data_IF_953601519522
#
_entry.id   IF_953601519522
#
_cell.length_a   1.000
_cell.length_b   1.000
_cell.length_c   1.000
_cell.angle_alpha   90.00
_cell.angle_beta   90.00
_cell.angle_gamma   90.00
#
_symmetry.space_group_name_H-M   'P 1'
#
loop_
_entity.id
_entity.type
_entity.pdbx_description
1 polymer ?
#
# COMPACT_ATOMS: atom_id res chain seq x y z
N UNK A 1 -1.88 -40.07 -22.20
CA UNK A 1 -1.65 -39.48 -20.88
C UNK A 1 -1.70 -40.97 -20.29
N UNK A 2 -0.75 -41.10 -19.10
CA UNK A 2 -0.41 -42.58 -19.11
C UNK A 2 -1.12 -42.69 -17.40
N UNK A 3 -1.37 -43.60 -17.96
CA UNK A 3 -2.37 -44.37 -16.72
C UNK A 3 -1.73 -44.80 -14.94
N UNK A 4 -2.23 -44.40 -13.94
CA UNK A 4 -1.47 -44.94 -13.05
C UNK A 4 -2.27 -45.49 -11.91
N UNK A 5 -1.55 -47.37 -11.77
CA UNK A 5 -1.71 -48.15 -11.18
C UNK A 5 -1.65 -48.56 -9.70
N UNK A 6 -2.26 -48.40 -9.06
CA UNK A 6 -2.71 -48.78 -7.51
C UNK A 6 -1.95 -50.31 -7.73
N UNK A 7 -1.42 -50.71 -5.99
CA UNK A 7 -0.79 -51.81 -5.27
C UNK A 7 -1.70 -52.84 -5.66
N UNK A 8 -2.79 -52.64 -6.34
CA UNK A 8 -3.86 -53.86 -6.66
C UNK A 8 -3.89 -53.73 -8.45
N UNK A 9 -3.16 -53.38 -9.08
CA UNK A 9 -3.33 -53.94 -10.68
C UNK A 9 -4.20 -52.76 -11.53
N UNK A 10 -5.43 -52.20 -10.91
CA UNK A 10 -6.11 -51.45 -11.12
C UNK A 10 -5.70 -49.93 -11.80
N UNK A 11 -6.04 -50.04 -13.04
CA UNK A 11 -4.78 -48.58 -13.56
C UNK A 11 -5.93 -47.72 -13.44
N UNK A 12 -6.07 -46.48 -13.18
CA UNK A 12 -6.90 -44.96 -13.56
C UNK A 12 -6.16 -43.85 -13.81
N UNK A 13 -7.18 -43.33 -15.02
CA UNK A 13 -6.70 -41.86 -15.21
C UNK A 13 -6.19 -41.32 -14.01
N UNK A 14 -4.97 -40.54 -14.22
CA UNK A 14 -4.60 -39.55 -12.59
C UNK A 14 -5.47 -38.25 -13.07
N UNK A 15 -5.79 -37.75 -11.81
CA UNK A 15 -6.93 -36.95 -11.34
C UNK A 15 -6.33 -35.25 -12.26
N UNK A 16 -7.15 -34.88 -12.75
CA UNK A 16 -6.54 -33.69 -13.72
C UNK A 16 -8.36 -33.51 -14.39
N UNK A 17 -7.97 -31.93 -15.05
CA UNK A 17 -9.28 -31.29 -15.76
C UNK A 17 -10.23 -32.35 -16.67
N UNK A 18 -9.66 -33.53 -17.70
CA UNK A 18 -10.76 -34.32 -18.18
C UNK A 18 -11.34 -35.18 -17.25
N UNK A 19 -11.16 -35.49 -15.89
CA UNK A 19 -12.17 -35.93 -14.87
C UNK A 19 -12.51 -35.69 -13.58
N UNK A 20 -11.97 -34.25 -13.38
CA UNK A 20 -12.09 -33.66 -12.00
C UNK A 20 -12.68 -32.07 -12.72
N UNK A 21 -13.11 -31.52 -13.64
CA UNK A 21 -13.26 -30.40 -13.98
C UNK A 21 -14.35 -29.46 -13.40
N UNK A 22 -15.49 -29.89 -12.31
CA UNK A 22 -15.79 -29.47 -11.57
C UNK A 22 -15.51 -29.25 -9.93
N UNK A 23 -14.06 -30.11 -9.33
CA UNK A 23 -13.49 -30.02 -8.58
C UNK A 23 -11.99 -29.65 -8.47
N UNK A 24 -11.29 -30.21 -7.75
CA UNK A 24 -9.82 -30.47 -7.02
C UNK A 24 -9.86 -31.31 -6.99
N UNK A 25 -7.86 -31.73 -7.22
CA UNK A 25 -7.14 -33.38 -7.45
C UNK A 25 -6.45 -33.20 -5.81
N UNK A 26 -7.06 -34.19 -4.78
CA UNK A 26 -6.56 -34.14 -3.68
C UNK A 26 -5.73 -35.41 -3.75
N UNK A 27 -4.29 -35.64 -4.19
CA UNK A 27 -3.63 -36.41 -4.53
C UNK A 27 -4.16 -36.82 -6.04
N UNK A 28 -4.48 -38.26 -5.85
CA UNK A 28 -5.20 -39.08 -7.10
C UNK A 28 -6.91 -38.92 -7.32
N UNK A 29 -7.54 -38.67 -6.54
CA UNK A 29 -9.05 -38.11 -6.14
C UNK A 29 -9.37 -36.84 -6.11
N UNK A 30 -10.73 -37.56 -7.15
CA UNK A 30 -11.08 -35.70 -7.93
C UNK A 30 -12.34 -35.80 -6.38
N UNK A 31 -12.12 -34.59 -5.69
CA UNK A 31 -12.93 -34.38 -4.45
C UNK A 31 -14.09 -32.70 -4.99
N UNK A 32 -14.81 -32.99 -4.61
CA UNK A 32 -15.75 -31.97 -5.15
C UNK A 32 -14.98 -29.96 -4.69
N UNK A 33 -13.94 -29.71 -3.84
CA UNK A 33 -13.56 -28.87 -3.99
C UNK A 33 -14.10 -27.15 -3.16
N UNK A 34 -14.76 -27.85 -1.91
CA UNK A 34 -15.56 -26.69 -1.61
C UNK A 34 -15.18 -26.67 -0.42
N UNK A 35 -14.34 -27.46 0.51
CA UNK A 35 -13.70 -27.12 1.89
C UNK A 35 -13.08 -26.20 1.70
N UNK A 36 -12.54 -26.07 3.12
CA UNK A 36 -11.27 -24.74 3.13
C UNK A 36 -9.92 -25.63 3.48
N UNK A 37 -9.96 -27.11 3.57
CA UNK A 37 -8.61 -27.91 3.75
C UNK A 37 -8.83 -28.67 2.35
N UNK A 38 -10.39 -28.08 1.10
CA UNK A 38 -9.62 -29.22 -0.35
C UNK A 38 -10.23 -27.60 -1.08
N UNK A 39 -9.75 -26.81 -1.21
CA UNK A 39 -10.53 -25.52 -2.35
C UNK A 39 -9.74 -26.09 -4.07
N UNK A 40 -10.63 -25.59 -4.41
CA UNK A 40 -10.37 -25.55 -5.90
C UNK A 40 -11.76 -25.82 -7.01
N UNK A 41 -11.10 -25.55 -8.34
CA UNK A 41 -12.02 -26.20 -9.38
C UNK A 41 -10.92 -26.93 -10.49
N UNK A 42 -11.91 -27.07 -11.62
CA UNK A 42 -11.24 -27.51 -12.86
C UNK A 42 -10.16 -28.37 -12.92
N UNK A 43 -9.53 -29.64 -11.52
CA UNK A 43 -8.56 -30.59 -11.87
C UNK A 43 -7.40 -30.22 -11.52
N UNK A 44 -7.20 -28.84 -11.32
CA UNK A 44 -6.28 -28.52 -10.27
C UNK A 44 -5.49 -29.22 -9.30
N UNK A 45 -4.72 -29.55 -7.97
CA UNK A 45 -4.96 -29.41 -7.09
C UNK A 45 -5.37 -28.97 -6.06
N UNK A 46 -6.18 -29.64 -5.18
CA UNK A 46 -6.68 -28.67 -4.03
C UNK A 46 -5.90 -27.59 -3.10
N UNK A 47 -6.01 -26.60 -2.86
CA UNK A 47 -5.69 -25.58 -1.68
C UNK A 47 -6.05 -25.80 -0.35
N UNK A 48 -4.77 -25.80 0.34
CA UNK A 48 -5.27 -25.76 1.90
C UNK A 48 -5.49 -24.34 2.29
N UNK A 49 -7.16 -23.55 2.25
CA UNK A 49 -7.43 -22.13 2.48
C UNK A 49 -7.07 -22.06 3.84
N UNK A 50 -7.28 -23.36 4.60
CA UNK A 50 -7.19 -23.16 6.26
C UNK A 50 -5.88 -23.15 7.26
N UNK A 51 -5.28 -23.81 6.50
CA UNK A 51 -3.22 -23.74 6.87
C UNK A 51 -3.51 -21.82 6.90
N UNK A 52 -3.45 -21.38 5.25
CA UNK A 52 -2.93 -20.21 5.39
C UNK A 52 -4.73 -18.73 6.29
N UNK A 53 -5.25 -19.37 6.93
CA UNK A 53 -6.31 -18.70 7.68
C UNK A 53 -7.59 -18.24 6.68
N UNK A 54 -7.45 -18.84 5.65
CA UNK A 54 -8.45 -18.47 4.30
C UNK A 54 -9.48 -19.00 4.37
N UNK A 55 -10.62 -18.93 3.64
CA UNK A 55 -12.07 -19.44 3.19
C UNK A 55 -11.95 -19.67 1.99
N UNK A 56 -12.55 -20.96 1.68
CA UNK A 56 -12.86 -21.44 0.07
C UNK A 56 -13.46 -20.37 -0.67
N UNK A 57 -13.51 -19.26 -1.16
CA UNK A 57 -14.68 -18.76 -2.06
C UNK A 57 -15.68 -19.92 -3.35
N UNK A 58 -16.75 -20.82 -2.75
CA UNK A 58 -17.43 -21.17 -3.43
C UNK A 58 -17.95 -20.20 -4.98
N UNK A 59 -18.22 -19.17 -4.77
CA UNK A 59 -19.16 -18.64 -5.31
C UNK A 59 -18.21 -18.08 -6.58
N UNK A 60 -16.78 -18.25 -6.58
CA UNK A 60 -15.52 -17.75 -7.39
C UNK A 60 -15.76 -18.98 -8.16
N UNK A 61 -15.27 -18.37 -9.60
CA UNK A 61 -14.66 -19.24 -11.15
C UNK A 61 -13.42 -19.50 -11.45
N UNK A 62 -12.11 -20.07 -11.50
CA UNK A 62 -12.27 -20.96 -10.26
C UNK A 62 -12.46 -20.87 -8.84
N UNK A 63 -12.58 -21.85 -8.17
CA UNK A 63 -12.82 -21.44 -6.69
C UNK A 63 -11.37 -21.38 -5.96
N UNK A 64 -11.00 -20.73 -5.36
CA UNK A 64 -9.84 -19.91 -4.88
C UNK A 64 -9.95 -19.33 -3.36
N UNK A 65 -8.56 -19.94 -2.17
CA UNK A 65 -8.78 -19.15 -1.04
C UNK A 65 -8.87 -17.99 -1.18
N UNK A 66 -9.83 -17.55 -0.41
CA UNK A 66 -9.65 -15.62 0.03
C UNK A 66 -9.74 -15.73 1.47
N UNK A 67 -8.84 -14.62 1.72
CA UNK A 67 -9.08 -14.23 3.48
C UNK A 67 -10.61 -13.91 3.46
N UNK A 68 -10.70 -14.33 5.21
CA UNK A 68 -12.55 -13.48 5.31
C UNK A 68 -12.32 -11.77 5.27
N UNK A 69 -12.85 -11.28 4.74
CA UNK A 69 -12.72 -9.75 4.36
C UNK A 69 -13.47 -9.36 6.07
N UNK A 70 -12.79 -9.45 6.58
CA UNK A 70 -12.96 -8.51 8.28
C UNK A 70 -12.50 -7.00 7.93
N UNK A 71 -13.20 -6.49 7.25
CA UNK A 71 -12.40 -5.13 6.97
C UNK A 71 -14.22 -4.34 7.36
N UNK A 72 -14.29 -3.22 8.02
CA UNK A 72 -12.79 -2.87 8.44
C UNK A 72 -12.54 -3.69 10.22
N UNK A 73 -11.37 -3.83 10.66
CA UNK A 73 -11.28 -4.26 11.62
C UNK A 73 -11.48 -3.37 12.79
N UNK A 74 -11.10 -3.58 14.15
CA UNK A 74 -11.66 -3.06 15.16
C UNK A 74 -10.13 -2.52 15.71
N UNK A 75 -10.71 -1.44 15.91
CA UNK A 75 -9.04 -0.29 15.92
C UNK A 75 -8.79 -0.70 17.70
N UNK A 76 -7.50 -1.01 18.50
CA UNK A 76 -7.05 -1.42 19.40
C UNK A 76 -6.89 -0.07 20.55
N UNK A 77 -6.57 0.96 19.48
CA UNK A 77 -6.63 1.97 20.20
C UNK A 77 -4.57 2.56 20.12
N UNK A 78 -4.37 4.00 20.12
CA UNK A 78 -3.30 4.58 19.60
C UNK A 78 -2.45 4.51 20.50
N UNK A 79 -1.28 4.23 20.28
CA UNK A 79 0.05 3.82 21.49
C UNK A 79 0.54 5.11 21.84
N UNK A 80 0.66 5.30 22.93
CA UNK A 80 1.52 6.49 23.37
C UNK A 80 2.74 6.22 22.44
N UNK A 81 3.19 7.20 22.24
CA UNK A 81 4.64 7.67 20.94
C UNK A 81 4.11 7.43 19.42
N UNK A 82 3.20 7.12 19.28
CA UNK A 82 2.72 6.77 18.07
C UNK A 82 2.77 8.51 17.49
N UNK A 83 3.88 8.61 16.10
CA UNK A 83 3.42 9.88 15.29
C UNK A 83 3.79 9.50 13.79
N UNK A 84 3.75 10.60 13.04
CA UNK A 84 4.23 10.53 11.91
C UNK A 84 5.66 10.70 12.14
N UNK A 85 6.32 9.97 11.27
CA UNK A 85 7.88 10.38 10.52
C UNK A 85 8.56 11.70 10.64
N UNK A 86 9.21 12.16 11.61
CA UNK A 86 9.73 13.98 11.30
C UNK A 86 10.80 14.19 10.11
N UNK A 87 10.59 14.43 9.28
CA UNK A 87 11.04 14.27 8.32
C UNK A 87 12.30 15.80 8.59
N UNK A 88 13.29 15.62 8.29
CA UNK A 88 14.27 16.78 8.26
C UNK A 88 14.42 17.93 7.46
N UNK A 89 14.18 19.72 7.40
CA UNK A 89 14.57 19.62 6.19
C UNK A 89 15.81 20.46 5.82
N UNK A 90 15.94 21.13 5.13
CA UNK A 90 17.12 22.05 4.56
C UNK A 90 18.69 21.04 5.13
N UNK A 91 18.67 19.87 4.45
CA UNK A 91 19.34 18.91 5.17
C UNK A 91 21.14 19.25 4.02
N UNK A 92 20.62 19.89 3.00
CA UNK A 92 22.17 19.77 1.97
C UNK A 92 22.33 19.15 1.36
N UNK A 93 21.97 18.52 0.73
CA UNK A 93 22.08 16.74 0.26
C UNK A 93 22.20 16.75 -1.44
N UNK A 94 21.60 17.50 -1.88
CA UNK A 94 20.88 17.97 -3.28
C UNK A 94 21.29 19.22 -3.81
N UNK A 95 22.22 18.83 -4.79
CA UNK A 95 22.17 20.42 -5.90
C UNK A 95 21.06 20.66 -6.42
N UNK A 96 21.03 22.02 -7.33
CA UNK A 96 19.90 22.21 -7.69
C UNK A 96 19.67 21.61 -8.92
N UNK A 97 21.09 20.96 -10.11
CA UNK A 97 20.85 20.23 -10.62
C UNK A 97 19.95 19.07 -10.81
N UNK A 98 21.04 18.44 -9.59
CA UNK A 98 19.65 17.26 -9.18
C UNK A 98 18.28 17.44 -9.52
N UNK A 99 17.84 18.12 -8.71
CA UNK A 99 16.48 18.34 -8.52
C UNK A 99 15.69 18.83 -10.14
N UNK A 100 16.56 19.99 -10.53
CA UNK A 100 15.73 20.06 -12.28
C UNK A 100 16.41 18.03 -13.19
N UNK A 101 16.70 17.93 -12.90
CA UNK A 101 16.72 16.73 -13.49
C UNK A 101 16.08 15.72 -12.63
N UNK A 102 15.36 16.06 -11.62
CA UNK A 102 14.42 14.77 -11.04
C UNK A 102 12.92 15.27 -12.11
N UNK A 103 12.61 16.61 -11.76
CA UNK A 103 11.81 17.14 -12.36
C UNK A 103 11.74 16.84 -13.98
N UNK A 104 12.95 17.13 -14.92
CA UNK A 104 12.61 16.12 -16.07
C UNK A 104 12.51 14.79 -16.27
N UNK A 105 13.45 14.09 -15.54
CA UNK A 105 13.00 12.45 -15.95
C UNK A 105 11.95 12.17 -15.36
N UNK A 106 11.19 12.43 -14.40
CA UNK A 106 10.14 11.85 -13.37
C UNK A 106 8.93 12.15 -13.80
N UNK A 107 9.00 13.54 -14.52
CA UNK A 107 7.25 13.81 -15.28
C UNK A 107 6.25 12.71 -15.92
N UNK A 108 6.81 12.01 -16.23
CA UNK A 108 6.02 10.53 -17.10
C UNK A 108 5.57 9.33 -15.37
N UNK A 109 6.25 10.19 -14.08
CA UNK A 109 5.37 9.25 -12.86
C UNK A 109 6.39 8.29 -12.50
N UNK A 110 6.48 8.15 -11.37
CA UNK A 110 7.50 7.27 -10.53
C UNK A 110 7.76 5.58 -11.00
N UNK A 111 7.05 4.94 -12.05
CA UNK A 111 6.72 3.73 -12.45
C UNK A 111 7.99 3.97 -14.32
N UNK A 112 8.13 4.97 -14.49
CA UNK A 112 8.58 5.70 -16.03
C UNK A 112 9.99 5.28 -15.68
N UNK A 113 10.60 4.54 -17.18
CA UNK A 113 12.01 4.06 -17.37
C UNK A 113 12.80 5.50 -16.88
N UNK A 114 12.71 6.31 -17.45
CA UNK A 114 13.54 7.63 -17.18
C UNK A 114 13.67 8.22 -15.41
N UNK A 115 12.71 8.27 -14.74
CA UNK A 115 12.41 8.20 -13.77
C UNK A 115 13.96 7.38 -12.49
N UNK A 116 13.18 6.00 -13.02
CA UNK A 116 13.43 4.81 -12.33
C UNK A 116 15.44 4.82 -12.88
N UNK A 117 15.97 4.98 -13.93
CA UNK A 117 16.91 5.57 -14.73
C UNK A 117 17.72 6.38 -14.09
N UNK A 118 16.67 7.60 -13.42
CA UNK A 118 17.05 8.96 -12.73
C UNK A 118 17.57 8.65 -11.43
N UNK A 119 16.91 7.99 -10.93
CA UNK A 119 17.20 7.64 -9.18
C UNK A 119 18.68 6.48 -9.40
N UNK A 120 18.74 5.59 -10.29
CA UNK A 120 19.86 4.81 -10.35
C UNK A 120 21.16 5.21 -10.47
N UNK A 121 21.21 6.78 -11.49
CA UNK A 121 22.28 7.70 -11.61
C UNK A 121 22.52 8.45 -10.37
N UNK A 122 21.64 8.94 -9.86
CA UNK A 122 21.73 9.54 -8.03
C UNK A 122 22.31 8.54 -7.23
N UNK A 123 21.86 7.19 -7.26
CA UNK A 123 22.60 6.46 -6.81
C UNK A 123 23.98 6.50 -6.39
N UNK A 124 24.21 6.48 -7.18
CA UNK A 124 25.43 6.01 -8.05
C UNK A 124 26.31 7.41 -7.96
N UNK A 125 26.15 8.42 -8.37
CA UNK A 125 26.92 9.54 -8.08
C UNK A 125 26.44 10.80 -7.33
N UNK A 126 25.46 10.93 -6.52
CA UNK A 126 24.94 11.57 -5.75
C UNK A 126 24.11 11.23 -4.33
N UNK A 127 24.47 10.16 -3.51
CA UNK A 127 24.24 8.96 -2.96
C UNK A 127 23.16 10.11 -1.99
N UNK A 128 24.21 10.93 -1.34
CA UNK A 128 23.38 11.77 0.32
C UNK A 128 22.09 12.31 -0.36
N UNK A 129 22.15 12.36 -1.79
CA UNK A 129 21.08 13.05 -2.31
C UNK A 129 19.48 11.86 -2.82
N UNK A 130 20.04 10.83 -3.37
CA UNK A 130 19.23 9.81 -3.04
C UNK A 130 18.54 9.70 -1.94
N UNK A 131 19.39 9.79 -1.03
CA UNK A 131 19.08 9.17 1.12
C UNK A 131 17.95 10.16 0.64
N UNK A 132 18.01 11.45 0.70
CA UNK A 132 17.11 12.59 0.80
C UNK A 132 15.87 12.38 0.24
N UNK A 133 16.01 12.38 -0.55
CA UNK A 133 14.55 11.99 -1.56
C UNK A 133 13.94 10.88 -1.51
N UNK A 134 14.87 9.58 -1.10
CA UNK A 134 14.12 8.37 -1.02
C UNK A 134 12.39 8.34 -0.42
N UNK A 135 12.34 8.88 0.95
CA UNK A 135 11.20 9.33 1.79
C UNK A 135 9.72 9.64 1.05
N UNK A 136 10.27 10.29 -0.65
CA UNK A 136 9.29 10.75 -1.73
C UNK A 136 9.23 10.11 -2.77
N UNK A 137 9.62 8.75 -2.65
CA UNK A 137 10.06 7.98 -4.40
C UNK A 137 8.45 6.43 -4.02
N UNK A 138 7.60 7.42 -3.87
CA UNK A 138 6.15 6.46 -3.79
C UNK A 138 5.09 7.34 -4.67
N UNK A 139 4.02 6.76 -5.31
CA UNK A 139 3.29 7.58 -6.24
C UNK A 139 2.43 8.29 -4.86
N UNK A 140 2.40 9.53 -5.26
CA UNK A 140 2.41 10.92 -4.12
C UNK A 140 0.82 11.36 -5.24
N UNK A 141 -0.25 11.05 -4.49
CA UNK A 141 -1.64 11.62 -4.84
C UNK A 141 -2.32 12.12 -3.92
N UNK A 142 -3.59 12.84 -3.84
CA UNK A 142 -4.59 13.40 -2.91
C UNK A 142 -4.97 12.45 -1.94
N UNK A 143 -4.66 11.55 -2.32
CA UNK A 143 -5.60 10.52 -1.18
C UNK A 143 -4.16 9.64 -0.50
N UNK A 144 -3.04 10.16 -0.46
CA UNK A 144 -2.24 9.34 0.22
C UNK A 144 -1.77 10.09 1.55
N UNK A 145 -2.58 10.48 2.64
CA UNK A 145 -2.87 11.32 3.83
C UNK A 145 -1.46 10.83 4.68
N UNK A 146 -0.73 9.53 4.67
CA UNK A 146 -0.11 8.73 5.16
C UNK A 146 1.01 10.19 4.79
N UNK A 147 1.73 10.23 3.40
CA UNK A 147 2.70 10.56 3.04
C UNK A 147 2.75 12.14 3.20
N UNK A 148 1.27 13.30 3.14
CA UNK A 148 1.34 14.19 3.48
C UNK A 148 1.60 14.61 4.32
N UNK A 149 1.30 13.78 5.31
CA UNK A 149 1.16 14.23 7.20
C UNK A 149 2.65 14.21 7.51
N UNK A 150 3.30 12.85 6.77
CA UNK A 150 4.95 12.82 6.59
C UNK A 150 5.94 14.28 6.35
N UNK A 151 4.96 14.69 5.33
CA UNK A 151 5.53 16.00 5.12
C UNK A 151 5.61 17.28 5.76
N UNK A 152 4.32 17.21 6.26
CA UNK A 152 3.97 18.49 6.93
C UNK A 152 4.36 18.14 8.70
N UNK A 153 4.83 16.96 8.84
CA UNK A 153 5.57 16.65 10.29
C UNK A 153 6.25 17.76 10.74
N UNK A 154 7.11 18.09 10.17
CA UNK A 154 8.47 19.30 10.66
C UNK A 154 7.87 20.91 11.15
N UNK A 155 6.24 21.23 10.03
CA UNK A 155 5.88 22.16 10.59
C UNK A 155 4.87 22.76 11.47
N UNK A 156 4.86 21.05 12.06
CA UNK A 156 3.64 21.04 13.36
C UNK A 156 3.94 20.68 14.58
N UNK A 157 2.67 21.37 15.77
CA UNK A 157 3.79 20.90 17.19
C UNK A 157 3.58 19.16 17.05
N UNK A 158 4.21 18.92 18.45
CA UNK A 158 4.36 16.98 18.58
C UNK A 158 3.33 16.59 18.99
N UNK A 159 2.07 17.43 19.75
CA UNK A 159 0.56 16.89 19.69
C UNK A 159 -0.03 16.54 18.76
N UNK A 160 0.12 17.55 17.93
CA UNK A 160 -0.58 17.47 16.46
C UNK A 160 0.23 16.56 15.39
N UNK A 161 1.77 16.05 15.98
CA UNK A 161 1.88 15.13 14.90
C UNK A 161 1.26 13.78 15.68
N UNK A 162 1.15 13.51 16.79
CA UNK A 162 0.99 12.46 17.41
C UNK A 162 -0.48 12.25 17.05
N UNK A 163 -0.89 12.95 17.38
CA UNK A 163 -2.82 13.00 16.41
C UNK A 163 -2.61 12.55 15.22
N UNK A 164 -2.40 13.33 14.49
CA UNK A 164 -1.96 12.96 13.04
C UNK A 164 -1.12 10.76 12.73
N UNK A 165 -0.27 11.19 13.50
CA UNK A 165 -0.02 9.46 13.42
C UNK A 165 -1.13 8.80 13.95
N UNK A 166 -1.96 9.12 15.06
CA UNK A 166 -2.89 7.84 15.63
C UNK A 166 -3.90 8.30 14.12
N UNK A 167 -4.55 8.63 13.27
CA UNK A 167 -4.76 8.82 12.46
C UNK A 167 -4.60 7.70 11.64
N UNK A 168 -3.30 7.94 11.23
CA UNK A 168 -2.57 7.22 10.10
C UNK A 168 -2.57 5.54 10.19
N UNK A 169 -2.18 5.46 11.38
CA UNK A 169 -2.18 4.26 12.42
C UNK A 169 -3.20 3.17 12.54
N UNK A 170 -4.60 4.18 12.34
CA UNK A 170 -5.89 4.01 13.03
C UNK A 170 -6.46 3.35 11.66
N UNK A 171 -6.42 4.34 10.67
CA UNK A 171 -6.93 4.04 9.08
C UNK A 171 -6.61 2.51 8.44
N UNK A 172 -5.04 2.91 8.88
CA UNK A 172 -4.05 1.71 8.36
C UNK A 172 -4.12 0.14 8.93
N UNK A 173 -4.07 0.29 10.22
CA UNK A 173 -4.60 -1.15 11.18
C UNK A 173 -6.28 -1.68 10.99
N UNK A 174 -7.05 -0.23 10.80
CA UNK A 174 -8.25 -0.41 10.28
C UNK A 174 -8.73 -1.84 9.09
N UNK A 175 -8.39 -1.16 7.75
CA UNK A 175 -8.43 -1.40 6.63
C UNK A 175 -7.34 -2.49 6.27
N UNK A 176 -6.00 -2.70 6.87
CA UNK A 176 -4.91 -4.09 6.98
C UNK A 176 -5.33 -5.22 6.16
N UNK A 177 -6.69 -5.67 6.43
CA UNK A 177 -6.95 -7.13 5.86
C UNK A 177 -8.25 -6.90 5.11
N UNK A 178 -8.34 -5.55 4.38
CA UNK A 178 -9.42 -5.16 3.46
C UNK A 178 -9.19 -5.74 1.96
N UNK A 179 -10.32 -6.53 1.09
CA UNK A 179 -9.36 -6.52 -0.16
C UNK A 179 -8.80 -5.20 -0.88
N UNK A 180 -8.17 -5.09 -2.07
CA UNK A 180 -7.42 -4.34 -2.47
C UNK A 180 -8.41 -2.95 -3.27
N UNK A 181 -9.53 -3.42 -3.75
CA UNK A 181 -10.42 -2.43 -4.18
C UNK A 181 -11.66 -1.97 -2.83
N UNK A 182 -11.59 -2.60 -1.78
CA UNK A 182 -12.07 -2.49 -0.61
C UNK A 182 -11.71 -1.09 0.50
N UNK A 183 -10.80 -0.76 0.11
CA UNK A 183 -9.53 -0.44 1.04
C UNK A 183 -10.07 0.87 1.26
N UNK A 184 -10.13 1.93 0.26
CA UNK A 184 -10.48 3.50 0.10
C UNK A 184 -12.11 3.54 0.98
N UNK A 185 -13.09 2.35 0.58
CA UNK A 185 -14.21 2.59 1.03
C UNK A 185 -14.18 1.70 2.48
N UNK A 186 -12.89 1.41 2.90
CA UNK A 186 -13.21 1.28 4.19
C UNK A 186 -12.78 2.60 5.39
N UNK A 187 -11.15 3.33 4.84
CA UNK A 187 -11.02 4.07 5.42
C UNK A 187 -11.95 5.18 5.12
N UNK A 188 -12.61 5.63 4.04
CA UNK A 188 -14.19 6.89 4.53
C UNK A 188 -15.03 6.23 5.48
N UNK A 189 -15.34 4.99 5.52
CA UNK A 189 -15.61 4.41 6.84
C UNK A 189 -15.38 4.77 8.17
N UNK A 190 -13.89 4.68 8.65
CA UNK A 190 -13.88 4.52 9.86
C UNK A 190 -13.09 6.11 10.23
N UNK A 191 -13.37 7.00 9.19
CA UNK A 191 -13.27 8.49 9.29
C UNK A 191 -14.48 8.97 9.58
N UNK A 192 -15.55 8.51 9.04
CA UNK A 192 -16.84 9.16 8.99
C UNK A 192 -17.51 9.31 10.36
N UNK A 193 -18.32 10.23 10.65
CA UNK A 193 -18.80 10.75 12.11
C UNK A 193 -19.56 9.54 12.50
N UNK A 194 -19.47 8.81 13.36
CA UNK A 194 -19.15 7.43 14.45
C UNK A 194 -18.64 6.53 14.24
N UNK A 195 -17.43 7.09 13.03
CA UNK A 195 -16.29 5.96 12.79
C UNK A 195 -15.36 5.83 13.92
N UNK A 196 -14.33 4.57 13.92
CA UNK A 196 -13.89 4.68 14.85
C UNK A 196 -12.41 4.90 14.88
N UNK A 197 -12.00 6.07 14.16
CA UNK A 197 -10.82 7.03 13.45
C UNK A 197 -11.28 8.46 13.74
N UNK A 198 -12.71 8.88 13.82
CA UNK A 198 -13.15 10.34 13.88
C UNK A 198 -12.36 10.60 15.01
N UNK A 199 -12.21 10.44 16.35
CA UNK A 199 -11.15 10.97 17.20
C UNK A 199 -10.05 11.35 17.21
N UNK A 200 -9.18 10.87 16.38
CA UNK A 200 -8.28 10.81 15.76
C UNK A 200 -8.34 12.55 14.99
N UNK A 201 -9.20 11.83 13.59
CA UNK A 201 -9.31 13.15 12.63
C UNK A 201 -9.62 14.86 13.33
N UNK A 202 -10.32 14.84 14.06
CA UNK A 202 -10.32 15.95 14.78
C UNK A 202 -9.44 16.76 15.60
N UNK A 203 -8.30 15.64 16.02
CA UNK A 203 -7.04 15.65 16.81
C UNK A 203 -6.31 16.28 15.45
N UNK A 204 -6.28 15.84 14.70
CA UNK A 204 -5.04 16.05 13.42
C UNK A 204 -5.65 17.19 12.26
N UNK A 205 -6.38 18.08 12.73
CA UNK A 205 -7.28 19.08 12.17
C UNK A 205 -5.96 20.20 11.57
N UNK A 206 -5.21 19.97 12.91
CA UNK A 206 -4.00 21.22 13.27
C UNK A 206 -3.14 21.19 11.58
N UNK A 207 -3.03 19.90 11.11
CA UNK A 207 -2.58 19.99 9.76
C UNK A 207 -2.43 20.91 9.20
N UNK A 208 -3.75 21.11 8.44
CA UNK A 208 -4.25 21.78 7.89
C UNK A 208 -3.98 23.25 8.07
N UNK A 209 -3.55 23.71 8.85
CA UNK A 209 -3.02 24.92 9.53
C UNK A 209 -1.37 25.35 9.00
N UNK A 210 -0.88 23.79 8.87
CA UNK A 210 0.50 23.99 8.09
C UNK A 210 0.48 24.08 6.80
N UNK A 211 -0.86 22.96 6.05
CA UNK A 211 -0.56 22.91 4.88
C UNK A 211 -0.87 24.33 4.15
N UNK A 212 -2.08 24.96 4.58
CA UNK A 212 -2.29 26.66 4.62
C UNK A 212 -1.22 27.38 4.60
N UNK A 213 -0.16 27.04 5.10
CA UNK A 213 0.86 28.22 5.47
C UNK A 213 2.39 27.75 5.07
N UNK A 214 3.21 28.55 4.20
CA UNK A 214 4.91 28.35 4.16
C UNK A 214 5.32 28.33 5.54
N UNK A 215 6.39 27.73 5.71
CA UNK A 215 6.77 26.44 3.80
C UNK A 215 6.01 25.35 4.33
N UNK A 216 5.00 24.78 4.75
CA UNK A 216 4.10 23.43 5.15
C UNK A 216 3.12 23.20 3.44
N UNK A 217 3.33 24.42 3.57
CA UNK A 217 1.63 24.72 1.81
C UNK A 217 2.32 23.56 0.66
N UNK A 218 3.59 23.42 0.82
CA UNK A 218 4.57 22.55 -0.18
C UNK A 218 4.17 21.13 -0.17
N UNK A 219 3.65 20.93 1.13
CA UNK A 219 2.89 19.36 1.07
C UNK A 219 1.65 18.97 1.02
N UNK A 220 0.85 20.65 0.76
CA UNK A 220 -0.53 20.80 -0.06
C UNK A 220 -0.59 20.09 -1.23
N UNK A 221 -1.61 19.15 -1.40
CA UNK A 221 -1.80 18.37 -3.07
C UNK A 221 -2.41 19.33 -3.83
N UNK A 222 -3.14 20.33 -3.13
CA UNK A 222 -3.93 21.03 -4.00
C UNK A 222 -3.54 22.21 -3.90
N UNK A 223 -2.37 22.32 -3.89
CA UNK A 223 -1.80 23.63 -4.14
C UNK A 223 -1.41 23.43 -5.72
N UNK A 224 -1.74 24.60 -6.45
CA UNK A 224 -1.52 24.37 -7.73
C UNK A 224 0.15 24.76 -7.52
N UNK A 225 0.55 25.24 -7.40
CA UNK A 225 2.43 25.41 -7.42
C UNK A 225 3.43 24.21 -7.41
N UNK A 226 2.83 23.40 -6.67
CA UNK A 226 3.67 21.95 -6.65
C UNK A 226 2.82 21.07 -7.80
N UNK A 227 1.92 21.21 -8.44
CA UNK A 227 0.92 20.54 -9.58
C UNK A 227 1.39 18.83 -8.70
N UNK A 228 0.57 18.23 -8.15
CA UNK A 228 0.64 16.61 -7.60
C UNK A 228 0.29 15.59 -8.83
N UNK A 229 -0.09 16.06 -9.67
CA UNK A 229 -0.37 15.69 -11.41
C UNK A 229 1.16 15.35 -12.12
N UNK A 230 2.05 16.02 -11.72
CA UNK A 230 3.34 15.93 -12.48
C UNK A 230 3.87 15.88 -10.92
N UNK A 231 4.49 14.36 -10.70
CA UNK A 231 5.34 13.64 -9.96
C UNK A 231 7.17 14.32 -10.13
N UNK A 232 7.82 14.49 -11.09
CA UNK A 232 8.87 15.25 -11.43
C UNK A 232 8.51 16.62 -10.67
N UNK A 233 7.59 16.86 -10.82
CA UNK A 233 7.47 18.68 -10.25
C UNK A 233 7.42 18.57 -8.11
N UNK A 234 6.74 17.88 -8.27
CA UNK A 234 6.53 17.25 -7.29
C UNK A 234 8.13 16.67 -5.92
N UNK A 235 9.19 16.09 -6.84
CA UNK A 235 10.25 15.55 -6.16
C UNK A 235 10.99 16.75 -6.18
N UNK A 236 10.63 17.71 -7.21
CA UNK A 236 11.55 19.12 -6.58
C UNK A 236 11.30 19.98 -5.86
N UNK A 237 10.13 20.17 -5.80
CA UNK A 237 9.29 21.19 -4.56
C UNK A 237 10.16 20.31 -3.02
N UNK A 238 9.81 19.01 -3.44
CA UNK A 238 9.82 18.65 -1.62
C UNK A 238 11.35 18.41 -2.05
N UNK A 239 12.77 17.76 -2.61
CA UNK A 239 14.23 18.75 -3.05
C UNK A 239 14.27 19.11 -2.48
N UNK A 240 13.84 20.77 -2.62
CA UNK A 240 13.64 22.29 -2.48
C UNK A 240 13.95 22.14 -0.97
N UNK A 241 12.56 21.73 -0.53
CA UNK A 241 12.34 22.03 1.04
C UNK A 241 13.00 21.33 1.77
N UNK A 242 13.45 20.11 1.62
CA UNK A 242 13.83 19.22 2.43
C UNK A 242 15.87 18.59 2.23
N UNK A 243 15.77 18.87 1.29
CA UNK A 243 17.39 18.24 0.63
C UNK A 243 18.11 19.33 0.08
N UNK A 244 17.66 20.66 -0.48
CA UNK A 244 18.28 21.74 -0.42
C UNK A 244 18.83 22.47 0.87
N UNK A 245 19.61 23.69 0.90
CA UNK A 245 20.15 24.31 1.96
C UNK A 245 18.97 25.09 2.78
#
# INVERSE_FOLDING_TARGET
>A
MGLVCGAGGACKQPCGPANCAAGCCSGQTCVGGFLNNRCGSGGSACSDCAAGGSTCDTAAVPRVCTKPNTCPQKYAGCAPGVSTPKLTTHQNKCATQDLQDAAAACSGGLAGNNCQAFFAFLTANSPDCATCLAPFQHDYNASDFAAIFNCASPFVTPLCNHNTGCEVDCETSSCAMCAPGDVVACENNVQAPAGQCQSFQAGSGCINGALGNAPGDACDPFDPRYNFGDYGLFLQGMGKLFCQP
#
